data_IF_851913597615
#
_entry.id   IF_851913597615
#
_cell.length_a   1.000
_cell.length_b   1.000
_cell.length_c   1.000
_cell.angle_alpha   90.00
_cell.angle_beta   90.00
_cell.angle_gamma   90.00
#
_symmetry.space_group_name_H-M   'P 1'
#
loop_
_entity.id
_entity.type
_entity.pdbx_description
1 polymer ?
#
# COMPACT_ATOMS: atom_id res chain seq x y z
N UNK A 1 -25.48 -21.76 -10.70
CA UNK A 1 -24.26 -21.77 -9.69
C UNK A 1 -22.84 -21.36 -9.77
N UNK A 2 -22.33 -20.39 -8.74
CA UNK A 2 -21.95 -19.58 -8.59
C UNK A 2 -19.74 -20.11 -8.35
N UNK A 3 -19.64 -19.38 -9.48
CA UNK A 3 -18.31 -19.42 -10.02
C UNK A 3 -17.74 -19.54 -7.80
N UNK A 4 -17.26 -20.40 -7.97
CA UNK A 4 -16.18 -20.35 -6.29
C UNK A 4 -15.33 -19.67 -6.51
N UNK A 5 -15.12 -18.63 -6.06
CA UNK A 5 -14.29 -17.20 -6.09
C UNK A 5 -13.20 -18.06 -5.36
N UNK A 6 -12.04 -18.81 -6.31
CA UNK A 6 -10.68 -18.41 -5.73
C UNK A 6 -10.13 -17.19 -5.47
N UNK A 7 -10.47 -16.58 -4.84
CA UNK A 7 -9.37 -15.59 -4.09
C UNK A 7 -8.29 -15.47 -4.24
N UNK A 8 -6.79 -14.79 -4.63
CA UNK A 8 -5.78 -15.08 -4.75
C UNK A 8 -5.27 -15.02 -2.98
N UNK A 9 -4.34 -16.14 -3.31
CA UNK A 9 -3.82 -16.44 -1.52
C UNK A 9 -3.22 -15.25 -1.52
N UNK A 10 -3.58 -15.27 -0.07
CA UNK A 10 -2.18 -13.80 0.74
C UNK A 10 -3.27 -12.80 0.18
N UNK A 11 -4.18 -12.58 -0.01
CA UNK A 11 -5.25 -11.09 -0.58
C UNK A 11 -6.40 -10.90 0.78
N UNK A 12 -6.89 -9.95 0.82
CA UNK A 12 -8.18 -9.49 1.11
C UNK A 12 -9.17 -8.46 0.41
N UNK A 13 -10.14 -9.06 0.43
CA UNK A 13 -11.16 -8.67 -0.61
C UNK A 13 -12.21 -8.30 0.36
N UNK A 14 -12.61 -6.84 0.51
CA UNK A 14 -14.19 -6.74 1.10
C UNK A 14 -14.85 -5.70 0.52
N UNK A 15 -15.77 -6.80 -0.13
CA UNK A 15 -16.60 -6.03 -1.34
C UNK A 15 -17.82 -5.39 -0.51
N UNK A 16 -18.59 -4.12 -1.09
CA UNK A 16 -19.87 -3.68 -0.22
C UNK A 16 -20.54 -5.21 -0.71
N UNK A 17 -21.23 -5.08 0.69
CA UNK A 17 -22.10 -6.66 1.00
C UNK A 17 -23.49 -6.47 0.37
N UNK A 18 -23.52 -7.39 -1.09
CA UNK A 18 -24.66 -7.12 -1.38
C UNK A 18 -25.96 -7.79 -0.74
N UNK A 19 -26.87 -7.47 -0.04
CA UNK A 19 -28.44 -7.76 0.05
C UNK A 19 -29.58 -7.03 -0.42
N UNK A 20 -29.23 -5.66 -1.01
CA UNK A 20 -30.00 -5.02 -2.13
C UNK A 20 -29.88 -5.84 -3.70
N UNK A 21 -31.14 -5.31 -4.44
CA UNK A 21 -31.36 -5.91 -5.36
C UNK A 21 -29.75 -5.68 -6.41
N UNK A 22 -29.54 -6.07 -7.55
CA UNK A 22 -28.50 -5.96 -8.04
C UNK A 22 -29.11 -4.44 -9.05
N UNK A 23 -28.17 -3.46 -10.02
CA UNK A 23 -28.48 -2.32 -9.85
C UNK A 23 -29.58 -2.43 -11.56
N UNK A 24 -30.46 -2.31 -11.29
CA UNK A 24 -31.44 -1.63 -12.17
C UNK A 24 -32.02 -0.37 -11.00
N UNK A 25 -31.69 0.66 -11.72
CA UNK A 25 -32.49 1.68 -11.36
C UNK A 25 -32.35 2.95 -10.11
N UNK A 26 -31.26 2.97 -9.44
CA UNK A 26 -30.18 3.68 -8.65
C UNK A 26 -29.03 3.78 -9.18
N UNK A 27 -28.59 4.96 -10.04
CA UNK A 27 -27.04 4.60 -10.75
C UNK A 27 -26.07 5.00 -9.11
N UNK A 28 -25.89 4.64 -8.63
CA UNK A 28 -24.77 4.67 -7.53
C UNK A 28 -23.10 4.25 -8.04
N UNK A 29 -22.48 5.12 -8.09
CA UNK A 29 -21.15 5.07 -8.79
C UNK A 29 -20.26 3.96 -7.88
N UNK A 30 -19.33 3.07 -8.53
CA UNK A 30 -18.24 2.07 -7.78
C UNK A 30 -17.28 2.33 -7.94
N UNK A 31 -16.37 2.77 -6.90
CA UNK A 31 -14.90 2.67 -6.55
C UNK A 31 -14.31 1.51 -6.03
N UNK A 32 -12.90 1.57 -6.25
CA UNK A 32 -11.61 0.77 -5.80
C UNK A 32 -10.83 1.43 -4.99
N UNK A 33 -10.68 0.90 -3.88
CA UNK A 33 -9.07 1.25 -3.19
C UNK A 33 -8.32 0.07 -2.97
N UNK A 34 -7.23 0.35 -3.95
CA UNK A 34 -6.50 -0.92 -3.74
C UNK A 34 -5.05 -0.31 -2.88
N UNK A 35 -4.96 -1.21 -1.40
CA UNK A 35 -4.12 -1.82 -1.00
C UNK A 35 -2.68 -1.85 -1.11
N UNK A 36 -1.71 -1.18 -0.54
CA UNK A 36 -0.12 -1.85 -1.36
C UNK A 36 0.74 -1.96 0.08
N UNK A 37 0.70 -3.28 0.51
CA UNK A 37 2.08 -3.26 1.99
C UNK A 37 3.10 -2.68 1.64
N UNK A 38 3.59 -1.70 3.41
CA UNK A 38 4.72 -1.98 3.51
C UNK A 38 5.80 -2.82 3.66
N UNK A 39 7.54 -2.66 3.63
CA UNK A 39 8.07 -3.99 4.23
C UNK A 39 7.88 -4.50 5.74
N UNK A 40 7.54 -5.13 6.26
CA UNK A 40 7.49 -6.54 5.09
C UNK A 40 6.75 -6.74 4.66
N UNK A 41 6.13 -7.27 3.21
CA UNK A 41 5.00 -6.85 2.59
C UNK A 41 3.51 -7.72 2.88
N UNK A 42 3.12 -7.62 3.58
CA UNK A 42 2.02 -9.15 4.10
C UNK A 42 0.76 -8.23 4.41
N UNK A 43 -0.35 -8.86 3.78
CA UNK A 43 -1.36 -7.78 3.84
C UNK A 43 -1.68 -8.42 5.64
N UNK A 44 -1.70 -9.61 6.08
CA UNK A 44 -2.32 -9.66 7.31
C UNK A 44 -1.96 -8.93 8.15
N UNK A 45 -0.75 -7.86 7.81
CA UNK A 45 -0.60 -6.45 9.22
C UNK A 45 -2.22 -6.06 8.85
N UNK A 46 -2.43 -5.80 7.19
CA UNK A 46 -3.39 -4.57 7.71
C UNK A 46 -5.30 -4.82 7.82
N UNK A 47 -5.28 -6.56 8.19
CA UNK A 47 -6.55 -7.01 7.86
C UNK A 47 -7.06 -6.45 8.85
N UNK A 48 -6.87 -5.83 10.14
CA UNK A 48 -7.32 -4.99 11.30
C UNK A 48 -7.88 -3.40 10.51
N UNK A 49 -7.28 -2.74 9.99
CA UNK A 49 -6.89 -1.42 9.47
C UNK A 49 -8.28 -1.49 8.22
N UNK A 50 -8.27 -2.51 7.39
CA UNK A 50 -9.32 -2.15 5.90
C UNK A 50 -10.31 -2.64 6.46
N UNK A 51 -10.51 -3.65 7.79
CA UNK A 51 -11.64 -4.27 8.34
C UNK A 51 -12.89 -2.96 8.61
N UNK A 52 -11.77 -2.09 9.89
CA UNK A 52 -12.48 -1.05 10.39
C UNK A 52 -12.70 -0.10 9.32
N UNK A 53 -11.46 0.25 8.39
CA UNK A 53 -12.40 1.13 7.31
C UNK A 53 -13.48 0.65 6.50
N UNK A 54 -13.70 -0.50 6.30
CA UNK A 54 -14.90 -0.49 5.54
C UNK A 54 -16.27 -0.69 6.28
N UNK A 55 -15.89 -0.63 7.55
CA UNK A 55 -16.96 -0.39 8.57
C UNK A 55 -17.94 0.97 8.97
N UNK A 56 -16.38 1.59 8.89
CA UNK A 56 -16.61 3.44 8.65
C UNK A 56 -17.13 4.09 7.73
N UNK A 57 -16.70 3.39 6.04
CA UNK A 57 -17.62 3.98 5.09
C UNK A 57 -18.49 3.41 5.06
N UNK A 58 -19.02 2.10 5.29
CA UNK A 58 -20.25 1.50 5.24
C UNK A 58 -21.36 2.45 6.34
N UNK A 59 -20.81 3.11 7.39
CA UNK A 59 -21.52 3.59 8.60
C UNK A 59 -21.67 5.41 8.09
N UNK A 60 -20.87 5.35 7.52
CA UNK A 60 -20.82 6.72 6.57
C UNK A 60 -22.02 7.33 5.77
N UNK A 61 -22.75 8.78 5.91
CA UNK A 61 -23.74 9.09 5.52
C UNK A 61 -23.71 9.80 3.71
N UNK A 62 -22.13 10.75 3.78
CA UNK A 62 -21.60 11.38 2.93
C UNK A 62 -21.18 9.90 1.75
N UNK A 63 -20.83 9.10 2.42
CA UNK A 63 -20.29 7.94 1.21
C UNK A 63 -21.74 7.16 0.34
N UNK A 64 -22.71 7.23 1.26
CA UNK A 64 -24.37 6.33 0.45
C UNK A 64 -24.65 7.02 -1.32
N UNK A 65 -23.52 7.44 -1.68
CA UNK A 65 -23.59 7.85 -3.62
C UNK A 65 -22.76 6.96 -3.89
N UNK A 66 -21.64 5.89 -3.37
CA UNK A 66 -20.47 5.39 -4.12
C UNK A 66 -20.43 3.91 -3.26
N UNK A 67 -20.15 2.59 -4.13
CA UNK A 67 -20.16 1.57 -3.49
C UNK A 67 -18.83 1.46 -3.44
N UNK A 68 -17.81 2.04 -2.87
CA UNK A 68 -16.48 1.31 -2.45
C UNK A 68 -16.10 0.09 -1.97
N UNK A 69 -15.32 -0.39 -2.45
CA UNK A 69 -14.66 -1.75 -2.69
C UNK A 69 -13.08 -2.08 -2.06
N UNK A 70 -12.98 -2.36 -0.94
CA UNK A 70 -11.62 -2.99 -0.71
C UNK A 70 -10.54 -3.32 -1.32
N UNK A 71 -9.91 -3.78 -1.69
CA UNK A 71 -8.59 -4.85 -1.88
C UNK A 71 -7.09 -4.37 -1.72
N UNK A 72 -6.43 -5.78 -1.23
CA UNK A 72 -5.40 -5.51 -0.84
C UNK A 72 -4.85 -7.03 -1.16
N UNK A 73 -3.37 -6.99 -1.16
CA UNK A 73 -2.45 -7.95 -0.84
C UNK A 73 -0.88 -8.19 -0.73
N UNK A 74 -0.53 -9.25 0.07
CA UNK A 74 1.03 -9.50 0.12
C UNK A 74 2.05 -8.99 -1.01
N UNK A 75 3.16 -8.36 -0.81
CA UNK A 75 4.01 -8.39 -2.30
C UNK A 75 4.44 -9.40 -2.49
N UNK A 76 4.77 -9.97 -3.73
CA UNK A 76 5.06 -10.93 -4.56
C UNK A 76 6.68 -11.56 -3.89
N UNK A 77 6.80 -12.60 -3.31
CA UNK A 77 7.70 -13.37 -3.20
C UNK A 77 8.03 -13.22 -1.33
N UNK A 78 6.84 -12.91 -0.90
CA UNK A 78 6.75 -12.76 0.73
C UNK A 78 6.39 -14.43 1.02
N UNK A 79 5.53 -14.61 0.26
CA UNK A 79 4.86 -16.41 0.35
C UNK A 79 5.95 -17.14 -0.12
N UNK A 80 5.93 -18.40 0.18
CA UNK A 80 7.34 -19.41 -0.34
C UNK A 80 6.29 -20.13 -1.66
N UNK A 81 5.22 -19.91 -1.73
CA UNK A 81 4.39 -20.72 -2.42
C UNK A 81 4.48 -19.66 -3.63
N UNK A 82 4.82 -18.21 -3.28
CA UNK A 82 4.76 -17.37 -4.74
C UNK A 82 5.79 -17.49 -5.59
N UNK A 83 6.60 -18.45 -5.40
CA UNK A 83 7.92 -18.31 -6.44
C UNK A 83 8.25 -20.04 -6.16
N UNK A 84 8.28 -20.70 -7.15
CA UNK A 84 9.00 -22.05 -7.47
C UNK A 84 10.00 -22.05 -8.71
N UNK A 85 11.14 -22.08 -8.90
CA UNK A 85 11.59 -22.51 -7.21
C UNK A 85 12.12 -21.75 -6.25
N UNK A 86 12.79 -22.29 -5.29
CA UNK A 86 13.44 -21.41 -4.12
C UNK A 86 14.29 -20.02 -4.50
N UNK A 87 14.24 -19.21 -3.90
CA UNK A 87 15.22 -17.78 -4.20
C UNK A 87 17.23 -18.88 -3.77
N UNK A 88 17.08 -19.77 -3.38
CA UNK A 88 18.45 -20.09 -3.31
C UNK A 88 18.54 -21.11 -4.71
N UNK A 89 17.69 -21.58 -5.53
CA UNK A 89 18.29 -22.19 -6.91
C UNK A 89 18.92 -20.49 -7.77
N UNK A 90 19.91 -21.47 -8.87
CA UNK A 90 20.16 -20.81 -10.13
C UNK A 90 19.01 -20.00 -10.65
N UNK A 91 19.37 -18.70 -10.97
CA UNK A 91 18.73 -17.79 -11.47
C UNK A 91 17.36 -16.92 -11.21
N UNK A 92 17.09 -17.59 -9.64
CA UNK A 92 15.69 -17.15 -9.33
C UNK A 92 15.99 -15.99 -7.95
N UNK A 93 16.48 -14.91 -8.26
CA UNK A 93 16.67 -14.00 -7.20
C UNK A 93 15.24 -13.61 -6.67
N UNK A 94 15.47 -12.92 -5.43
CA UNK A 94 14.23 -12.34 -4.63
C UNK A 94 14.11 -10.67 -5.61
N UNK A 95 12.37 -10.77 -5.69
CA UNK A 95 11.73 -9.08 -6.19
C UNK A 95 12.46 -8.15 -6.04
N UNK A 96 12.88 -7.56 -6.47
CA UNK A 96 13.13 -5.71 -6.31
C UNK A 96 11.69 -5.05 -6.60
N UNK A 97 12.06 -3.85 -6.02
CA UNK A 97 11.42 -2.48 -5.77
C UNK A 97 10.66 -2.39 -7.48
N UNK A 98 11.05 -2.45 -8.25
CA UNK A 98 10.79 -2.61 -9.74
C UNK A 98 10.19 -4.00 -10.20
N UNK A 99 10.48 -5.20 -10.01
CA UNK A 99 9.37 -6.01 -10.09
C UNK A 99 7.97 -5.75 -9.33
N UNK A 100 8.27 -5.41 -8.02
CA UNK A 100 7.03 -5.28 -6.92
C UNK A 100 6.24 -3.87 -7.77
N UNK A 101 6.99 -2.49 -8.47
CA UNK A 101 5.73 -1.81 -9.15
C UNK A 101 4.79 -2.51 -10.38
N UNK A 102 5.74 -3.07 -11.29
CA UNK A 102 5.30 -4.79 -11.93
C UNK A 102 4.13 -5.36 -11.79
N UNK A 103 4.48 -5.60 -10.73
CA UNK A 103 3.26 -6.92 -10.07
C UNK A 103 1.99 -6.39 -9.44
N UNK A 104 2.37 -4.96 -9.01
CA UNK A 104 1.20 -3.88 -8.22
C UNK A 104 0.15 -3.55 -9.28
N UNK A 105 1.09 -3.21 -10.49
CA UNK A 105 0.45 -2.65 -11.53
C UNK A 105 -0.47 -3.81 -12.34
N UNK A 106 0.18 -4.91 -12.17
CA UNK A 106 -0.64 -5.94 -13.13
C UNK A 106 -1.80 -6.18 -12.07
N UNK A 107 -1.90 -6.45 -11.04
CA UNK A 107 -2.43 -7.47 -9.95
C UNK A 107 -3.83 -6.02 -9.69
N UNK A 108 -3.56 -4.71 -9.80
CA UNK A 108 -4.53 -3.68 -9.95
C UNK A 108 -5.47 -4.07 -11.42
N UNK A 109 -4.58 -4.05 -12.50
CA UNK A 109 -5.06 -4.64 -13.83
C UNK A 109 -6.14 -5.78 -14.11
N UNK A 110 -5.42 -6.89 -12.98
CA UNK A 110 -6.33 -7.98 -13.17
C UNK A 110 -7.51 -7.78 -12.05
N UNK A 111 -7.88 -6.93 -11.33
CA UNK A 111 -9.18 -6.65 -10.48
C UNK A 111 -9.53 -5.76 -11.28
N UNK A 112 -9.38 -4.82 -11.65
CA UNK A 112 -10.54 -4.01 -12.60
C UNK A 112 -11.20 -4.44 -13.94
N UNK A 113 -10.10 -5.31 -14.60
CA UNK A 113 -10.53 -6.43 -15.46
C UNK A 113 -11.64 -7.41 -14.98
N UNK A 114 -11.40 -7.84 -13.70
CA UNK A 114 -12.30 -8.99 -13.46
C UNK A 114 -13.37 -8.26 -13.13
N UNK A 115 -13.73 -7.05 -12.54
CA UNK A 115 -14.74 -6.29 -12.44
C UNK A 115 -15.51 -5.47 -13.58
N UNK A 116 -14.99 -5.39 -14.63
CA UNK A 116 -15.65 -5.11 -15.66
C UNK A 116 -16.03 -6.38 -16.92
N UNK A 117 -15.51 -7.35 -16.59
CA UNK A 117 -16.41 -8.57 -17.15
C UNK A 117 -17.68 -8.75 -16.17
N UNK A 118 -17.57 -8.65 -14.75
CA UNK A 118 -19.11 -9.36 -13.95
C UNK A 118 -19.70 -7.76 -14.54
N UNK A 119 -19.71 -6.74 -14.62
CA UNK A 119 -20.25 -5.27 -14.47
C UNK A 119 -21.04 -5.19 -15.80
N UNK A 120 -20.90 -6.37 -16.75
CA UNK A 120 -21.11 -5.98 -18.14
C UNK A 120 -20.27 -5.13 -19.31
N UNK A 121 -18.75 -4.65 -18.44
CA UNK A 121 -18.31 -3.37 -19.33
C UNK A 121 -18.05 -2.21 -18.63
N UNK A 122 -18.57 -2.02 -17.34
CA UNK A 122 -18.88 -0.97 -16.56
C UNK A 122 -17.79 -0.72 -15.81
N UNK A 123 -17.13 -1.48 -14.97
CA UNK A 123 -16.07 -1.59 -14.10
C UNK A 123 -16.00 -0.83 -13.15
N UNK A 124 -14.55 -0.25 -12.74
CA UNK A 124 -14.98 0.68 -11.49
C UNK A 124 -15.01 2.19 -12.11
N UNK A 125 -15.64 2.60 -11.59
CA UNK A 125 -15.95 4.39 -11.86
C UNK A 125 -14.53 5.23 -11.69
N UNK A 126 -13.89 4.53 -10.34
CA UNK A 126 -12.50 5.49 -9.95
C UNK A 126 -11.82 4.22 -8.84
N UNK A 127 -10.61 4.31 -9.24
CA UNK A 127 -9.62 3.63 -8.13
C UNK A 127 -8.56 4.69 -7.81
N UNK A 128 -8.38 4.19 -6.41
CA UNK A 128 -7.42 4.78 -5.47
C UNK A 128 -6.78 4.22 -5.07
N UNK A 129 -5.25 4.35 -5.24
CA UNK A 129 -3.99 3.76 -4.46
C UNK A 129 -4.03 4.03 -3.49
N UNK A 130 -3.74 3.21 -1.86
CA UNK A 130 -3.33 3.23 -1.26
C UNK A 130 -1.88 2.58 -0.55
N UNK A 131 -1.33 3.06 -0.51
CA UNK A 131 0.17 3.00 -0.17
C UNK A 131 0.56 3.24 1.40
N UNK A 132 1.39 1.82 1.86
CA UNK A 132 2.27 2.32 3.20
C UNK A 132 3.54 2.11 3.17
N UNK A 133 4.15 3.13 3.74
CA UNK A 133 5.97 2.95 3.81
C UNK A 133 6.01 2.87 2.17
N UNK A 134 6.96 1.53 2.03
CA UNK A 134 7.48 1.19 0.40
C UNK A 134 5.81 1.37 -0.40
N UNK A 135 4.92 0.98 0.18
CA UNK A 135 4.07 0.71 -1.00
C UNK A 135 3.37 2.23 -0.91
N UNK A 136 3.63 3.10 -0.60
CA UNK A 136 3.50 4.96 -0.77
C UNK A 136 4.11 4.68 -2.27
N UNK A 137 5.54 4.64 -2.20
CA UNK A 137 6.35 4.40 -3.52
C UNK A 137 5.22 3.81 -4.79
N UNK A 138 5.32 2.78 -3.99
CA UNK A 138 4.96 1.89 -5.41
C UNK A 138 3.51 2.57 -5.90
N UNK A 139 2.63 2.98 -4.79
CA UNK A 139 1.82 3.64 -5.44
C UNK A 139 1.58 5.24 -6.32
N UNK A 140 2.81 6.24 -6.32
CA UNK A 140 2.83 7.20 -6.67
C UNK A 140 3.64 6.48 -8.29
N UNK A 141 4.72 5.39 -8.21
CA UNK A 141 5.64 4.54 -9.28
C UNK A 141 3.93 4.28 -10.28
N UNK A 142 3.14 3.54 -10.09
CA UNK A 142 2.01 2.62 -10.62
C UNK A 142 1.45 3.92 -11.01
N UNK A 143 0.75 5.13 -10.39
CA UNK A 143 0.19 6.32 -10.97
C UNK A 143 0.65 7.33 -12.33
N UNK A 144 2.42 7.35 -11.48
CA UNK A 144 3.02 8.19 -12.67
C UNK A 144 2.96 7.60 -13.78
N UNK A 145 3.68 6.01 -13.96
CA UNK A 145 3.42 5.30 -15.03
C UNK A 145 1.89 5.10 -16.36
N UNK A 146 1.05 5.02 -15.58
CA UNK A 146 -0.49 5.05 -15.86
C UNK A 146 -0.96 6.14 -16.29
N UNK A 147 -0.68 7.80 -15.90
CA UNK A 147 -0.82 8.63 -16.30
C UNK A 147 0.33 9.17 -17.59
N UNK A 148 1.37 8.72 -17.97
CA UNK A 148 2.30 8.70 -19.13
C UNK A 148 2.03 7.83 -20.18
N UNK A 149 0.82 6.75 -19.97
CA UNK A 149 0.46 5.96 -21.26
C UNK A 149 -0.90 7.12 -21.52
N UNK A 150 -0.05 7.32 -23.04
CA UNK A 150 -1.11 8.61 -24.27
C UNK A 150 -2.20 7.44 -24.57
N UNK A 151 -1.95 6.38 -24.73
CA UNK A 151 -2.99 5.77 -25.47
C UNK A 151 -3.42 4.38 -24.56
N UNK A 152 -4.30 4.27 -23.27
CA UNK A 152 -4.72 3.59 -22.62
C UNK A 152 -5.18 2.33 -23.44
N UNK A 153 -5.19 1.04 -23.18
CA UNK A 153 -5.40 -0.47 -23.84
C UNK A 153 -6.10 -1.12 -22.58
N UNK A 154 -6.90 -2.03 -23.33
CA UNK A 154 -7.21 -2.79 -22.12
C UNK A 154 -7.81 -2.38 -20.90
N UNK A 155 -7.35 -2.66 -20.17
CA UNK A 155 -8.17 -2.61 -18.42
C UNK A 155 -7.86 -0.89 -18.28
N UNK A 156 -6.94 -0.52 -19.07
CA UNK A 156 -6.47 0.65 -18.75
C UNK A 156 -7.52 2.11 -19.13
N UNK A 157 -8.77 1.82 -19.77
CA UNK A 157 -9.51 2.05 -20.27
C UNK A 157 -10.53 2.34 -19.50
N UNK A 158 -10.81 1.11 -18.34
CA UNK A 158 -12.06 1.02 -17.93
C UNK A 158 -11.43 1.14 -15.91
N UNK A 159 -10.28 1.42 -15.71
CA UNK A 159 -9.60 2.34 -14.47
C UNK A 159 -8.84 3.86 -14.70
N UNK A 160 -9.90 4.61 -13.80
CA UNK A 160 -9.44 5.65 -13.73
C UNK A 160 -9.25 5.88 -12.51
N UNK A 161 -7.58 5.70 -12.43
CA UNK A 161 -6.62 5.99 -11.19
C UNK A 161 -6.75 7.61 -10.81
N UNK A 162 -7.37 8.50 -10.33
CA UNK A 162 -7.68 9.45 -9.91
C UNK A 162 -6.70 10.31 -8.60
N UNK A 163 -6.65 9.07 -7.87
CA UNK A 163 -6.57 9.68 -6.49
C UNK A 163 -5.67 9.13 -5.64
N UNK A 164 -4.38 9.14 -4.90
CA UNK A 164 -3.86 8.02 -4.20
C UNK A 164 -3.44 8.46 -2.92
N UNK A 165 -3.45 7.65 -1.61
CA UNK A 165 -3.41 7.69 -0.12
C UNK A 165 -1.86 7.12 0.00
N UNK A 166 -1.35 7.93 0.44
CA UNK A 166 0.14 7.93 0.90
C UNK A 166 0.64 8.02 2.06
N UNK A 167 0.20 6.71 3.40
CA UNK A 167 0.09 6.65 4.61
C UNK A 167 1.59 6.42 5.23
N UNK A 168 2.23 6.96 5.52
CA UNK A 168 3.94 6.98 6.26
C UNK A 168 4.86 6.82 5.32
N UNK A 169 5.35 7.75 4.10
CA UNK A 169 5.46 7.12 2.89
C UNK A 169 6.79 7.44 3.06
N UNK A 170 7.89 6.75 2.10
CA UNK A 170 8.91 6.65 1.90
C UNK A 170 9.37 7.17 0.74
N UNK A 171 9.04 8.48 0.53
CA UNK A 171 9.18 8.84 -1.22
C UNK A 171 10.07 9.71 -1.39
N UNK A 172 11.37 10.02 -0.27
CA UNK A 172 12.53 10.04 -1.11
C UNK A 172 13.69 9.88 -0.12
N UNK A 173 14.44 9.50 -0.19
CA UNK A 173 16.17 9.44 0.42
C UNK A 173 15.59 8.23 2.09
N UNK A 174 15.51 7.54 1.47
CA UNK A 174 15.16 6.61 2.62
C UNK A 174 16.38 5.80 3.19
N UNK A 175 17.83 6.08 2.69
CA UNK A 175 18.90 5.81 3.11
C UNK A 175 18.94 6.94 4.30
N UNK A 176 18.74 7.71 4.61
CA UNK A 176 19.33 9.29 5.00
C UNK A 176 18.46 9.12 5.94
N UNK A 177 17.05 8.76 6.41
CA UNK A 177 16.69 8.02 7.75
C UNK A 177 17.52 7.62 8.69
N UNK A 178 16.95 7.69 10.45
CA UNK A 178 17.56 6.90 11.02
C UNK A 178 17.51 5.45 11.19
N UNK A 179 16.43 4.84 10.75
CA UNK A 179 16.53 3.24 10.34
C UNK A 179 17.15 3.06 9.22
N UNK A 180 17.26 3.90 7.66
CA UNK A 180 18.35 3.55 7.35
C UNK A 180 19.72 3.92 7.25
N UNK A 181 20.11 4.66 8.04
CA UNK A 181 21.68 4.79 8.52
C UNK A 181 22.40 4.00 9.25
N UNK A 182 21.00 3.30 10.15
CA UNK A 182 21.14 2.11 10.84
C UNK A 182 21.67 0.83 9.94
N UNK A 183 20.89 0.80 9.04
CA UNK A 183 20.75 -0.10 8.67
C UNK A 183 22.00 -0.47 7.23
N UNK A 184 22.52 0.95 6.82
CA UNK A 184 23.59 0.72 6.01
C UNK A 184 25.13 0.63 7.00
N UNK A 185 25.33 1.14 8.46
CA UNK A 185 26.06 0.69 9.33
C UNK A 185 26.41 -1.49 9.18
N UNK A 186 25.02 -1.44 9.18
CA UNK A 186 25.02 -3.06 9.22
C UNK A 186 25.40 -4.19 7.65
N UNK A 187 24.98 -2.97 6.96
CA UNK A 187 26.05 -3.15 5.44
C UNK A 187 27.24 -3.03 5.52
N UNK A 188 27.61 -2.31 6.14
CA UNK A 188 29.43 -2.37 6.18
C UNK A 188 30.42 -3.43 6.61
N UNK A 189 29.16 -4.50 6.95
CA UNK A 189 30.07 -5.63 7.85
C UNK A 189 29.88 -6.74 6.21
N UNK A 190 31.35 -7.04 5.77
CA UNK A 190 31.03 -7.61 4.77
C UNK A 190 30.77 -8.78 4.98
N UNK A 191 29.87 -9.41 3.92
CA UNK A 191 29.27 -10.74 3.44
C UNK A 191 27.98 -10.91 4.66
N UNK A 192 27.58 -9.62 5.09
CA UNK A 192 26.09 -10.11 5.61
C UNK A 192 24.96 -9.72 4.59
N UNK A 193 25.28 -9.41 3.86
CA UNK A 193 24.09 -9.45 2.25
C UNK A 193 23.97 -10.94 1.77
N UNK A 194 24.99 -11.32 1.53
CA UNK A 194 25.03 -12.67 0.93
C UNK A 194 24.63 -14.02 2.05
N UNK A 195 25.18 -13.45 3.45
CA UNK A 195 24.53 -14.79 4.47
C UNK A 195 23.50 -14.77 5.68
N UNK A 196 23.24 -13.18 5.88
CA UNK A 196 22.49 -13.25 6.61
C UNK A 196 20.82 -14.17 6.46
N UNK A 197 20.22 -13.47 5.31
CA UNK A 197 19.32 -15.24 5.39
C UNK A 197 19.64 -16.09 6.05
N UNK A 198 20.71 -16.89 5.53
CA UNK A 198 21.25 -18.77 5.88
C UNK A 198 21.14 -18.52 7.27
N UNK A 199 22.02 -17.34 8.00
CA UNK A 199 22.00 -17.26 9.35
C UNK A 199 20.55 -17.24 10.12
N UNK A 200 19.54 -15.93 9.57
CA UNK A 200 18.45 -16.14 9.93
C UNK A 200 17.59 -17.25 9.93
N UNK A 201 17.80 -18.45 8.59
CA UNK A 201 17.01 -19.26 8.49
C UNK A 201 17.64 -20.69 9.71
N UNK A 202 18.77 -20.55 9.64
CA UNK A 202 18.96 -21.71 10.67
C UNK A 202 19.00 -21.03 12.33
N UNK A 203 18.64 -19.95 12.50
CA UNK A 203 18.20 -19.75 14.35
C UNK A 203 16.74 -19.60 13.94
N UNK A 204 16.00 -19.77 13.35
CA UNK A 204 14.85 -19.41 13.44
C UNK A 204 14.03 -20.69 13.39
N UNK A 205 14.34 -21.15 12.64
CA UNK A 205 14.49 -22.98 12.24
C UNK A 205 14.60 -23.96 13.32
N UNK A 206 15.69 -23.41 14.17
CA UNK A 206 15.50 -24.34 16.06
C UNK A 206 14.77 -23.75 16.86
N UNK A 207 14.23 -22.78 16.85
CA UNK A 207 13.25 -21.95 17.67
C UNK A 207 11.78 -22.46 17.53
N UNK A 208 10.93 -22.93 18.41
CA UNK A 208 9.71 -23.44 18.15
C UNK A 208 8.75 -22.54 17.75
N UNK A 209 7.92 -22.65 17.23
CA UNK A 209 6.84 -21.71 16.47
C UNK A 209 6.13 -20.91 17.75
N UNK A 210 5.80 -21.76 18.91
CA UNK A 210 5.37 -21.46 19.70
C UNK A 210 6.02 -20.29 20.27
N UNK A 211 7.64 -19.81 20.60
CA UNK A 211 8.05 -19.30 21.10
C UNK A 211 8.55 -18.04 20.35
N UNK A 212 8.36 -18.36 18.65
CA UNK A 212 8.61 -16.90 18.03
C UNK A 212 7.28 -16.16 18.18
N UNK A 213 6.10 -16.97 18.11
CA UNK A 213 5.06 -15.79 18.18
C UNK A 213 5.06 -15.62 20.13
N UNK A 214 5.39 -15.83 20.93
CA UNK A 214 5.64 -15.94 22.15
C UNK A 214 6.24 -14.35 22.43
N UNK A 215 7.75 -14.61 21.51
CA UNK A 215 8.86 -13.28 21.25
C UNK A 215 8.03 -12.29 20.27
N UNK A 216 7.69 -12.38 19.77
CA UNK A 216 6.66 -11.56 18.25
C UNK A 216 5.73 -10.45 19.08
N UNK A 217 4.74 -11.40 20.08
CA UNK A 217 3.93 -10.54 21.20
C UNK A 217 4.01 -9.69 21.83
N UNK A 218 5.70 -10.20 22.07
CA UNK A 218 6.40 -9.27 23.28
C UNK A 218 6.57 -8.18 22.94
N UNK A 219 7.83 -8.40 21.82
CA UNK A 219 8.56 -7.08 21.40
C UNK A 219 7.55 -6.31 20.57
N UNK A 220 6.78 -6.85 19.33
CA UNK A 220 5.46 -6.23 18.50
C UNK A 220 4.37 -5.06 19.57
N UNK A 221 4.44 -5.80 20.75
CA UNK A 221 2.87 -5.38 21.22
C UNK A 221 2.07 -5.49 20.43
N UNK A 222 1.60 -6.05 19.44
CA UNK A 222 0.86 -6.28 19.00
C UNK A 222 -0.43 -7.45 19.47
N UNK A 223 -1.20 -7.00 20.17
CA UNK A 223 -2.41 -8.16 20.91
C UNK A 223 -3.17 -8.94 20.03
N UNK A 224 -3.15 -8.16 18.59
CA UNK A 224 -3.90 -9.31 17.62
C UNK A 224 -2.87 -10.39 16.92
N UNK A 225 -3.93 -11.66 17.48
CA UNK A 225 -3.34 -13.08 17.31
C UNK A 225 -2.98 -13.11 16.20
N UNK A 226 -4.11 -12.59 14.58
CA UNK A 226 -3.90 -12.74 13.42
C UNK A 226 -2.14 -12.14 12.96
N UNK A 227 -1.84 -11.12 13.67
CA UNK A 227 -0.84 -10.21 13.12
C UNK A 227 0.61 -11.14 13.38
N UNK A 228 0.49 -11.65 15.15
CA UNK A 228 1.82 -12.38 15.60
C UNK A 228 1.52 -13.34 15.00
N UNK A 229 0.77 -14.54 14.08
CA UNK A 229 0.94 -15.25 13.64
C UNK A 229 1.37 -15.14 12.31
N UNK A 230 1.12 -13.74 11.55
CA UNK A 230 1.69 -14.08 9.95
C UNK A 230 3.36 -13.57 10.73
N UNK A 231 3.35 -12.83 11.26
CA UNK A 231 4.67 -12.61 11.29
C UNK A 231 5.37 -13.43 12.15
N UNK A 232 5.04 -13.98 12.63
CA UNK A 232 5.71 -15.75 13.27
C UNK A 232 6.03 -16.87 11.82
N UNK A 233 4.85 -16.71 11.01
CA UNK A 233 4.87 -17.30 9.71
C UNK A 233 6.04 -16.80 8.87
N UNK A 234 6.04 -15.93 8.80
CA UNK A 234 7.33 -15.15 8.17
C UNK A 234 8.12 -15.35 8.32
N UNK A 235 8.92 -14.96 9.51
CA UNK A 235 9.93 -14.79 10.26
C UNK A 235 10.12 -16.48 10.29
N UNK A 236 9.71 -17.79 9.74
CA UNK A 236 9.84 -18.93 9.91
C UNK A 236 9.81 -19.33 8.02
N UNK A 237 9.62 -18.56 7.53
CA UNK A 237 9.47 -18.91 6.21
C UNK A 237 10.78 -19.34 5.45
N UNK A 238 10.82 -19.82 4.13
CA UNK A 238 12.01 -20.63 3.46
C UNK A 238 12.75 -19.13 2.87
N UNK A 239 11.94 -18.09 2.50
CA UNK A 239 12.65 -16.88 2.11
C UNK A 239 12.05 -15.80 2.06
N UNK A 240 10.94 -15.62 2.68
CA UNK A 240 10.60 -14.21 2.90
C UNK A 240 11.19 -13.33 3.64
N UNK A 241 12.35 -13.71 4.81
CA UNK A 241 13.19 -12.65 5.37
C UNK A 241 14.62 -12.13 4.60
N UNK A 242 14.78 -13.09 3.28
CA UNK A 242 15.34 -13.06 2.55
C UNK A 242 14.90 -11.52 1.63
N UNK A 243 13.42 -12.07 1.09
CA UNK A 243 13.08 -10.83 -0.13
C UNK A 243 12.69 -9.81 0.99
N UNK A 244 12.33 -9.77 1.74
CA UNK A 244 12.16 -7.99 3.10
C UNK A 244 13.65 -7.28 2.76
N UNK A 245 14.80 -8.47 2.84
CA UNK A 245 16.21 -7.40 3.35
C UNK A 245 16.64 -7.11 1.44
N UNK A 246 16.46 -8.20 0.89
CA UNK A 246 16.55 -7.53 -0.81
C UNK A 246 15.60 -6.42 -1.12
N UNK A 247 14.10 -6.64 -0.66
CA UNK A 247 13.72 -5.16 -0.86
C UNK A 247 14.21 -3.71 -0.43
N UNK A 248 14.07 -4.05 0.65
CA UNK A 248 14.89 -2.88 1.14
C UNK A 248 16.01 -2.34 1.13
N UNK A 249 16.72 -3.40 0.26
CA UNK A 249 18.02 -3.03 -0.18
C UNK A 249 17.52 -2.26 -1.65
N UNK A 250 17.01 -2.79 -2.57
CA UNK A 250 16.49 -1.91 -3.90
C UNK A 250 15.86 -0.72 -3.38
N UNK A 251 14.81 -0.58 -2.29
CA UNK A 251 14.60 0.54 -1.92
C UNK A 251 15.45 1.70 -1.77
N UNK A 252 16.50 1.33 -0.48
CA UNK A 252 17.73 1.93 -0.56
C UNK A 252 18.62 2.63 -1.60
N UNK A 253 18.56 1.62 -2.80
CA UNK A 253 19.23 2.03 -3.83
C UNK A 253 18.21 2.91 -4.74
N UNK A 254 17.17 2.75 -5.19
CA UNK A 254 16.30 3.30 -6.14
C UNK A 254 15.69 4.62 -5.07
N UNK A 255 15.38 4.84 -4.29
CA UNK A 255 14.60 5.81 -3.47
C UNK A 255 15.58 6.90 -2.93
N UNK A 256 15.43 7.51 -3.77
CA UNK A 256 16.72 8.97 -3.66
C UNK A 256 16.15 9.86 -3.87
N UNK A 257 16.30 11.01 -4.75
CA UNK A 257 15.82 12.47 -5.16
C UNK A 257 14.54 11.89 -6.02
N UNK A 258 13.41 12.87 -5.47
CA UNK A 258 11.92 12.81 -6.36
C UNK A 258 12.58 12.76 -7.88
N UNK A 259 11.77 11.72 -8.76
CA UNK A 259 12.54 12.23 -10.13
C UNK A 259 10.94 12.53 -10.82
N UNK A 260 9.53 12.23 -10.44
CA UNK A 260 8.50 12.84 -11.10
C UNK A 260 8.29 13.84 -11.24
N UNK A 261 7.44 14.30 -12.20
CA UNK A 261 7.49 15.81 -12.80
C UNK A 261 6.14 16.34 -11.94
N UNK A 262 6.33 17.35 -12.05
CA UNK A 262 5.26 17.90 -11.10
C UNK A 262 3.87 18.67 -11.41
N UNK A 263 3.47 17.62 -12.69
CA UNK A 263 2.37 17.48 -13.24
C UNK A 263 1.93 16.54 -12.61
N UNK A 264 2.40 15.42 -12.19
CA UNK A 264 1.44 13.95 -11.37
C UNK A 264 1.30 14.33 -10.14
N UNK A 265 1.68 15.71 -9.46
CA UNK A 265 1.32 16.08 -8.21
C UNK A 265 0.06 16.75 -8.28
N UNK A 266 -0.35 17.04 -9.45
CA UNK A 266 -1.63 18.10 -10.12
C UNK A 266 -2.21 16.85 -10.87
N UNK A 267 -3.81 18.24 -10.29
CA UNK A 267 -4.89 17.52 -11.14
C UNK A 267 -4.66 18.53 -12.53
N UNK A 268 -4.08 18.45 -13.38
CA UNK A 268 -3.55 18.77 -14.60
C UNK A 268 -4.62 19.03 -15.34
N UNK A 269 -5.35 19.89 -16.01
CA UNK A 269 -6.64 20.34 -16.27
C UNK A 269 -7.09 19.48 -17.69
N UNK A 270 -7.33 18.43 -17.32
CA UNK A 270 -7.94 16.81 -18.63
C UNK A 270 -9.67 17.15 -18.57
N UNK A 271 -9.65 18.57 -19.40
CA UNK A 271 -10.91 18.21 -19.96
C UNK A 271 -12.26 19.12 -18.88
N UNK A 272 -12.28 20.18 -19.41
CA UNK A 272 -14.09 20.94 -18.76
C UNK A 272 -14.11 21.77 -17.75
N UNK A 273 -13.66 22.72 -17.97
CA UNK A 273 -13.94 23.82 -17.20
C UNK A 273 -13.13 23.98 -15.65
N UNK A 274 -12.26 24.94 -15.48
CA UNK A 274 -11.23 25.45 -14.30
C UNK A 274 -12.12 25.62 -13.53
N UNK A 275 -12.72 24.87 -12.39
CA UNK A 275 -13.37 24.82 -11.14
C UNK A 275 -12.29 24.69 -9.88
N UNK A 276 -12.31 25.67 -8.91
CA UNK A 276 -11.57 25.68 -8.03
C UNK A 276 -12.37 24.75 -7.11
N UNK A 277 -12.41 23.65 -7.11
CA UNK A 277 -13.30 22.28 -6.31
C UNK A 277 -13.13 20.84 -6.60
N UNK A 278 -12.00 20.41 -7.60
CA UNK A 278 -11.43 19.21 -7.71
C UNK A 278 -10.81 19.02 -6.98
N UNK A 279 -10.90 17.66 -6.30
CA UNK A 279 -10.40 17.19 -4.84
C UNK A 279 -8.51 17.21 -5.15
N UNK A 280 -8.23 16.85 -4.46
CA UNK A 280 -6.47 16.82 -4.28
C UNK A 280 -6.13 15.36 -5.15
N UNK A 281 -5.04 15.31 -6.13
CA UNK A 281 -4.72 13.69 -6.80
C UNK A 281 -4.28 12.85 -5.63
N UNK A 282 -3.57 13.62 -4.95
CA UNK A 282 -2.20 12.89 -3.87
C UNK A 282 -2.89 13.53 -2.45
N UNK A 283 -2.75 12.63 -1.42
CA UNK A 283 -3.52 12.74 -0.38
C UNK A 283 -2.25 11.91 0.79
N UNK A 284 -1.30 12.61 1.31
CA UNK A 284 -0.41 12.10 2.09
C UNK A 284 -0.31 12.42 3.97
N UNK A 285 -0.50 10.83 4.55
CA UNK A 285 -0.48 10.90 6.00
C UNK A 285 1.16 10.71 6.29
N UNK A 286 1.96 11.92 7.11
CA UNK A 286 3.34 11.61 7.83
C UNK A 286 3.11 11.40 9.02
N UNK A 287 3.97 10.78 9.64
CA UNK A 287 3.90 10.88 11.35
C UNK A 287 4.70 11.84 11.62
N UNK A 288 4.65 12.57 12.31
CA UNK A 288 5.72 13.41 13.77
C UNK A 288 6.82 13.05 13.39
N UNK A 289 7.44 11.91 13.89
CA UNK A 289 8.86 11.58 14.31
C UNK A 289 8.91 10.06 13.55
N UNK A 290 8.66 10.37 12.44
CA UNK A 290 9.20 8.84 11.95
C UNK A 290 10.34 8.37 11.45
N UNK A 291 10.76 7.54 12.21
CA UNK A 291 11.95 6.94 11.99
C UNK A 291 12.56 6.66 10.84
N UNK A 292 11.63 5.90 9.91
CA UNK A 292 11.52 5.79 8.84
C UNK A 292 11.93 6.80 7.42
N UNK A 293 11.77 8.17 7.93
CA UNK A 293 11.58 9.23 7.09
C UNK A 293 12.74 10.29 7.75
N UNK A 294 13.48 10.42 6.78
CA UNK A 294 14.51 11.81 7.21
C UNK A 294 13.11 12.97 7.63
N UNK A 295 13.06 13.75 8.59
CA UNK A 295 12.20 14.72 9.10
C UNK A 295 12.89 15.36 8.42
N UNK A 296 13.45 16.42 8.38
CA UNK A 296 14.24 17.28 7.24
C UNK A 296 13.99 17.35 5.96
N UNK A 297 13.97 16.47 5.00
CA UNK A 297 13.24 15.86 3.62
C UNK A 297 11.93 15.79 3.58
N UNK A 298 11.61 15.16 4.55
CA UNK A 298 9.87 15.83 4.65
C UNK A 298 9.85 16.85 4.43
N UNK A 299 10.20 17.96 5.22
CA UNK A 299 9.81 19.25 5.67
C UNK A 299 10.28 20.08 4.60
N UNK A 300 10.74 19.57 3.91
CA UNK A 300 11.53 20.32 2.37
C UNK A 300 10.62 19.84 1.51
N UNK A 301 10.01 18.62 1.53
CA UNK A 301 9.26 18.50 0.53
C UNK A 301 7.56 18.84 0.88
N UNK A 302 7.16 19.07 1.98
CA UNK A 302 6.29 19.89 2.58
C UNK A 302 6.34 21.32 2.23
N UNK A 303 7.26 21.63 2.29
CA UNK A 303 7.40 23.24 2.10
C UNK A 303 7.17 23.14 0.54
N UNK A 304 7.96 22.41 -0.59
CA UNK A 304 7.82 22.93 -2.18
C UNK A 304 6.19 22.44 -2.24
N UNK A 305 5.74 21.81 -1.69
CA UNK A 305 4.35 21.18 -2.32
C UNK A 305 3.66 22.79 -1.67
N UNK A 306 3.64 23.26 -0.63
CA UNK A 306 2.27 24.17 -0.35
C UNK A 306 3.30 25.02 -1.11
N UNK A 307 4.50 25.68 -1.68
CA UNK A 307 4.75 26.51 -2.36
C UNK A 307 3.87 26.71 -3.54
N UNK A 308 4.07 25.72 -4.46
CA UNK A 308 3.41 25.12 -5.66
C UNK A 308 1.74 25.23 -5.69
N UNK A 309 0.98 25.86 -4.64
CA UNK A 309 -0.19 25.95 -5.17
C UNK A 309 -0.95 25.35 -4.60
N UNK A 310 -0.74 23.87 -3.76
CA UNK A 310 -0.85 23.10 -2.41
C UNK A 310 -2.33 22.01 -3.05
N UNK A 311 -1.66 21.54 -4.55
CA UNK A 311 -2.49 20.35 -5.14
C UNK A 311 -2.81 19.27 -4.80
N UNK A 312 -1.50 19.08 -3.56
CA UNK A 312 -1.34 17.95 -2.76
C UNK A 312 -1.96 18.11 -1.22
N UNK A 313 -2.89 17.53 -1.02
CA UNK A 313 -3.29 17.81 0.54
C UNK A 313 -2.01 16.98 1.27
N UNK A 314 -1.54 17.66 2.54
CA UNK A 314 -0.40 17.22 3.25
C UNK A 314 -1.00 17.02 4.67
N UNK A 315 -1.08 16.48 5.42
CA UNK A 315 -1.03 16.13 7.32
C UNK A 315 0.21 15.56 7.15
N UNK A 316 0.49 16.11 8.65
CA UNK A 316 1.14 15.74 9.45
C UNK A 316 0.45 15.33 11.01
N UNK A 317 1.06 13.92 11.34
CA UNK A 317 0.02 13.69 12.70
C UNK A 317 0.63 14.82 13.70
N UNK A 318 -0.67 15.33 14.16
CA UNK A 318 -0.38 16.04 15.66
C UNK A 318 -0.32 14.57 16.65
N UNK A 319 -0.29 13.37 17.02
CA UNK A 319 -0.23 12.77 17.92
C UNK A 319 1.41 12.37 17.54
N UNK A 320 1.48 10.64 18.07
CA UNK A 320 2.59 9.98 18.14
C UNK A 320 1.82 8.68 17.32
N UNK A 321 1.49 8.91 16.29
CA UNK A 321 1.21 7.39 15.35
C UNK A 321 2.36 7.10 15.26
N UNK A 322 2.99 5.60 15.24
CA UNK A 322 4.53 5.26 15.10
C UNK A 322 3.54 4.71 13.43
N UNK A 323 5.17 4.51 12.92
CA UNK A 323 5.35 4.28 11.27
C UNK A 323 4.21 3.11 11.09
N UNK A 324 4.56 2.06 12.08
CA UNK A 324 4.07 1.18 11.92
C UNK A 324 2.13 0.88 12.55
N UNK A 325 1.69 1.86 12.38
CA UNK A 325 0.24 2.02 12.40
C UNK A 325 -0.61 0.78 12.61
N UNK A 326 -0.03 -0.24 11.68
CA UNK A 326 -1.32 -1.33 11.14
C UNK A 326 -1.08 -2.25 12.49
N UNK A 327 0.05 -2.53 13.79
CA UNK A 327 0.23 -3.21 14.59
C UNK A 327 -1.36 -2.90 15.88
N UNK A 328 -1.26 -2.18 16.04
CA UNK A 328 -2.33 -1.25 17.28
C UNK A 328 -3.69 -1.08 16.80
N UNK A 329 -4.59 -1.75 17.47
CA UNK A 329 -5.78 -1.38 17.04
C UNK A 329 -6.28 0.39 17.34
N UNK A 330 -5.78 1.04 18.38
CA UNK A 330 -5.94 2.68 18.39
C UNK A 330 -5.44 3.23 17.75
N UNK A 331 -4.04 2.70 16.66
CA UNK A 331 -3.39 3.41 15.78
C UNK A 331 -3.99 3.30 14.70
N UNK A 332 -3.99 2.13 14.14
CA UNK A 332 -4.78 1.60 12.81
C UNK A 332 -5.85 2.87 12.53
N UNK A 333 -7.20 2.74 13.84
CA UNK A 333 -8.50 3.38 14.34
C UNK A 333 -8.35 4.42 13.56
N UNK A 334 -7.64 5.13 14.68
CA UNK A 334 -6.80 6.86 13.98
C UNK A 334 -6.86 7.46 12.66
N UNK A 335 -5.93 5.98 11.96
CA UNK A 335 -5.48 6.43 10.40
C UNK A 335 -6.51 5.78 9.21
N UNK A 336 -7.81 5.09 9.92
CA UNK A 336 -8.90 4.94 9.09
C UNK A 336 -9.71 6.14 9.47
N UNK A 337 -9.78 7.05 10.03
CA UNK A 337 -10.54 7.84 10.40
C UNK A 337 -10.17 9.15 9.71
N UNK A 338 -8.72 9.25 9.13
CA UNK A 338 -8.31 10.35 8.69
C UNK A 338 -8.40 9.80 7.15
N UNK A 339 -8.14 8.61 6.78
CA UNK A 339 -8.82 7.85 5.36
C UNK A 339 -10.18 8.15 5.14
N UNK A 340 -11.19 7.91 5.86
CA UNK A 340 -12.45 8.14 5.61
C UNK A 340 -13.06 9.67 5.43
N UNK A 341 -12.35 10.83 5.60
CA UNK A 341 -12.58 12.32 6.10
C UNK A 341 -11.60 12.24 4.66
N UNK A 342 -10.78 11.69 3.94
CA UNK A 342 -10.05 12.11 2.44
C UNK A 342 -11.29 11.52 1.36
N UNK A 343 -12.06 10.19 1.69
CA UNK A 343 -12.97 9.84 0.94
C UNK A 343 -14.02 10.92 0.98
N UNK A 344 -14.67 11.39 1.77
CA UNK A 344 -15.70 12.70 1.86
C UNK A 344 -15.38 13.62 1.50
N UNK A 345 -14.10 14.00 1.88
CA UNK A 345 -13.24 15.45 0.26
C UNK A 345 -13.42 15.20 -0.87
N UNK A 346 -13.11 14.13 -0.95
CA UNK A 346 -13.53 13.32 -3.10
C UNK A 346 -14.56 13.60 -2.74
N UNK A 347 -15.75 12.81 -2.24
CA UNK A 347 -17.31 12.64 -2.46
C UNK A 347 -17.92 14.29 -2.56
N UNK A 348 -17.67 15.02 -1.38
CA UNK A 348 -17.90 16.25 -1.44
C UNK A 348 -17.73 17.19 -2.48
N UNK A 349 -16.21 17.37 -3.22
CA UNK A 349 -15.94 17.81 -4.13
C UNK A 349 -16.64 17.07 -5.26
N UNK A 350 -17.33 16.61 -5.59
CA UNK A 350 -18.00 15.77 -6.99
C UNK A 350 -19.21 16.09 -6.93
N UNK A 351 -20.09 16.74 -5.36
CA UNK A 351 -21.22 17.35 -5.40
C UNK A 351 -21.47 18.46 -6.07
#
# INVERSE_FOLDING_TARGET
>A
MAASETRPPHSVFLRHREGEPAPGENGRRRALIYFICGNPGLIEFYEGFLAHLRELISSSASMGRVEVDLYGRSLVGFDDDDHAPPFSAPDNEPVDLEGQIRSVYESVAGVVADEAKRSGGKGYGDVILMGHSVGAYIATEVMHRHLAEQQPAGWARHARLRHGFLLFPTLTHIAASPSGRRMQLLRAVPLMDSYFHLLARGLLGVIPEAAVRWLVGRVVGARDGRVVRALARWLKSRDGVWQAVHLGKSEMETIREEVWEERLWGMAAEGEGGSSGAAPRFFILYGKEDHWVANHLRDEFIARRRKDGGETRIEVDEGDLPHAFCLKEEDFKQVAETVLEWLEEIEDGRS
#
